data_IF_363671235269
#
_entry.id   IF_363671235269
#
_cell.length_a   1.000
_cell.length_b   1.000
_cell.length_c   1.000
_cell.angle_alpha   90.00
_cell.angle_beta   90.00
_cell.angle_gamma   90.00
#
_symmetry.space_group_name_H-M   'P 1'
#
loop_
_entity.id
_entity.type
_entity.pdbx_description
1 polymer ?
#
# COMPACT_ATOMS: atom_id res chain seq x y z
N UNK A 1 -45.80 -40.37 -44.59
CA UNK A 1 -45.85 -39.67 -43.38
C UNK A 1 -45.72 -38.53 -43.01
N UNK A 2 -46.45 -38.21 -42.12
CA UNK A 2 -46.00 -36.82 -41.55
C UNK A 2 -44.95 -36.11 -42.02
N UNK A 3 -44.51 -34.72 -42.07
CA UNK A 3 -43.44 -34.24 -41.73
C UNK A 3 -42.94 -34.08 -40.75
N UNK A 4 -40.76 -34.45 -40.66
CA UNK A 4 -40.64 -34.55 -39.46
C UNK A 4 -39.77 -33.52 -38.94
N UNK A 5 -39.64 -32.47 -38.26
CA UNK A 5 -38.73 -31.73 -37.63
C UNK A 5 -37.73 -31.60 -36.99
N UNK A 6 -37.99 -33.29 -36.24
CA UNK A 6 -36.32 -33.58 -35.26
C UNK A 6 -36.16 -34.89 -36.35
N UNK A 7 -34.37 -34.53 -35.63
CA UNK A 7 -33.60 -35.41 -36.32
C UNK A 7 -33.28 -36.08 -34.90
N UNK A 8 -33.15 -37.71 -34.94
CA UNK A 8 -32.67 -38.24 -33.81
C UNK A 8 -33.24 -39.95 -34.09
N UNK A 9 -32.79 -41.17 -33.36
CA UNK A 9 -32.92 -42.19 -33.79
C UNK A 9 -34.11 -42.64 -34.11
N UNK A 10 -35.42 -42.09 -33.37
CA UNK A 10 -36.83 -42.68 -33.38
C UNK A 10 -37.33 -41.69 -34.89
N UNK A 11 -37.12 -41.24 -35.15
CA UNK A 11 -37.75 -40.20 -36.51
C UNK A 11 -36.40 -39.75 -37.52
N UNK A 12 -35.85 -39.08 -37.83
CA UNK A 12 -35.07 -39.00 -39.31
C UNK A 12 -33.74 -38.66 -38.86
N UNK A 13 -32.69 -39.72 -39.59
CA UNK A 13 -31.61 -40.04 -39.04
C UNK A 13 -30.57 -39.41 -40.25
N UNK A 14 -30.04 -38.54 -40.52
CA UNK A 14 -29.35 -37.99 -41.63
C UNK A 14 -27.59 -38.79 -40.88
N UNK A 15 -27.23 -39.59 -42.17
CA UNK A 15 -26.16 -40.31 -42.21
C UNK A 15 -24.80 -40.32 -43.07
N UNK A 16 -24.18 -39.69 -42.60
CA UNK A 16 -23.14 -39.11 -44.15
C UNK A 16 -22.28 -40.45 -43.89
N UNK A 17 -21.40 -40.73 -45.52
CA UNK A 17 -20.37 -42.12 -45.22
C UNK A 17 -19.41 -41.32 -44.10
N UNK A 18 -18.38 -42.39 -43.72
CA UNK A 18 -17.58 -42.10 -43.17
C UNK A 18 -16.18 -41.78 -44.06
N UNK A 19 -15.55 -41.08 -43.60
CA UNK A 19 -14.29 -40.61 -44.61
C UNK A 19 -13.16 -42.09 -44.79
N UNK A 20 -13.51 -42.16 -46.29
CA UNK A 20 -12.54 -43.28 -46.82
C UNK A 20 -11.00 -43.01 -46.73
N UNK A 21 -10.30 -43.92 -46.20
CA UNK A 21 -8.58 -43.56 -45.15
C UNK A 21 -8.17 -43.33 -46.89
N UNK A 22 -7.31 -42.12 -47.10
CA UNK A 22 -6.18 -41.88 -47.61
C UNK A 22 -7.33 -41.27 -49.23
N UNK A 23 -8.44 -40.65 -49.28
CA UNK A 23 -9.02 -40.10 -49.87
C UNK A 23 -9.76 -38.33 -49.10
N UNK A 24 -9.35 -37.69 -50.47
CA UNK A 24 -9.85 -36.01 -50.14
C UNK A 24 -11.18 -35.25 -51.00
N UNK A 25 -11.36 -36.65 -51.67
CA UNK A 25 -12.77 -36.21 -51.84
C UNK A 25 -14.05 -36.84 -52.02
N UNK A 26 -15.12 -35.81 -51.65
CA UNK A 26 -16.14 -35.97 -50.58
C UNK A 26 -16.87 -36.21 -49.29
N UNK A 27 -15.79 -35.36 -48.69
CA UNK A 27 -16.66 -35.17 -47.38
C UNK A 27 -17.59 -34.16 -47.09
N UNK A 28 -18.74 -34.47 -45.96
CA UNK A 28 -19.68 -33.18 -45.80
C UNK A 28 -18.61 -32.89 -44.65
N UNK A 29 -18.66 -31.51 -45.14
CA UNK A 29 -17.98 -30.61 -44.22
C UNK A 29 -19.29 -29.79 -43.35
N UNK A 30 -20.21 -29.35 -43.80
CA UNK A 30 -21.63 -28.08 -43.90
C UNK A 30 -22.47 -29.27 -44.14
N UNK A 31 -23.63 -28.61 -42.94
CA UNK A 31 -24.89 -29.44 -43.12
C UNK A 31 -25.56 -28.02 -42.35
N UNK A 32 -26.96 -27.87 -43.36
CA UNK A 32 -27.59 -26.30 -43.53
C UNK A 32 -28.79 -27.23 -43.10
N UNK A 33 -29.79 -27.30 -42.03
CA UNK A 33 -30.84 -27.87 -42.49
C UNK A 33 -31.94 -26.75 -41.76
N UNK A 34 -33.12 -26.17 -42.54
CA UNK A 34 -34.34 -25.27 -42.39
C UNK A 34 -35.27 -25.72 -41.69
N UNK A 35 -36.19 -25.76 -41.14
CA UNK A 35 -37.26 -26.46 -40.93
C UNK A 35 -36.82 -27.72 -39.39
N UNK A 36 -35.70 -27.99 -39.00
CA UNK A 36 -35.87 -29.02 -38.19
C UNK A 36 -35.85 -28.10 -36.44
N UNK A 37 -36.75 -28.39 -35.85
CA UNK A 37 -36.44 -27.67 -34.40
C UNK A 37 -35.91 -28.51 -33.41
N UNK A 38 -36.00 -29.80 -33.58
CA UNK A 38 -34.90 -30.34 -32.31
C UNK A 38 -34.10 -31.44 -33.15
N UNK A 39 -32.82 -31.59 -32.55
CA UNK A 39 -31.17 -32.66 -32.85
C UNK A 39 -31.80 -33.39 -31.67
N UNK A 40 -31.11 -34.45 -32.03
CA UNK A 40 -30.79 -35.58 -30.60
C UNK A 40 -29.99 -36.20 -31.64
N UNK A 41 -29.06 -37.49 -29.98
CA UNK A 41 -28.00 -37.99 -29.93
C UNK A 41 -28.44 -38.92 -31.27
N UNK A 42 -27.32 -39.17 -32.38
CA UNK A 42 -27.33 -39.95 -33.84
C UNK A 42 -28.35 -39.19 -34.77
N UNK A 43 -29.23 -37.73 -34.16
CA UNK A 43 -29.94 -37.46 -35.89
C UNK A 43 -29.20 -37.26 -36.93
N UNK A 44 -27.80 -36.59 -36.68
CA UNK A 44 -25.79 -36.13 -37.75
C UNK A 44 -25.51 -37.50 -36.90
N UNK A 45 -25.24 -38.56 -38.26
CA UNK A 45 -24.08 -39.21 -37.47
C UNK A 45 -23.12 -38.68 -38.86
N UNK A 46 -21.88 -38.78 -38.78
CA UNK A 46 -20.80 -38.08 -39.37
C UNK A 46 -19.20 -37.78 -38.26
N UNK A 47 -18.50 -38.02 -38.65
CA UNK A 47 -17.06 -37.89 -37.96
C UNK A 47 -15.81 -36.92 -38.78
N UNK A 48 -16.76 -36.14 -40.11
CA UNK A 48 -15.74 -35.38 -40.63
C UNK A 48 -16.59 -33.75 -41.12
N UNK A 49 -18.00 -33.64 -39.97
CA UNK A 49 -18.91 -32.20 -40.22
C UNK A 49 -17.71 -31.26 -39.61
N UNK A 50 -17.47 -30.41 -40.25
CA UNK A 50 -17.04 -28.95 -39.68
C UNK A 50 -18.29 -27.85 -39.12
N UNK A 51 -18.80 -27.71 -39.80
CA UNK A 51 -19.97 -26.61 -39.91
C UNK A 51 -21.61 -27.24 -39.64
N UNK A 52 -22.00 -26.95 -38.72
CA UNK A 52 -23.86 -26.86 -38.31
C UNK A 52 -24.33 -25.83 -38.20
N UNK A 53 -25.16 -25.84 -38.84
CA UNK A 53 -26.48 -24.35 -39.42
C UNK A 53 -27.59 -25.01 -39.20
N UNK A 54 -28.07 -24.75 -38.20
CA UNK A 54 -30.09 -25.18 -37.41
C UNK A 54 -30.62 -24.02 -37.62
N UNK A 55 -30.80 -23.22 -38.24
CA UNK A 55 -31.61 -21.91 -37.71
C UNK A 55 -33.11 -21.88 -37.03
N UNK A 56 -33.67 -23.44 -37.36
CA UNK A 56 -35.08 -23.66 -36.84
C UNK A 56 -35.08 -24.28 -35.36
N UNK A 57 -33.88 -24.79 -35.09
CA UNK A 57 -33.67 -25.12 -33.97
C UNK A 57 -34.09 -24.90 -32.45
N UNK A 58 -34.79 -25.72 -31.90
CA UNK A 58 -35.46 -24.70 -30.68
C UNK A 58 -34.80 -25.73 -29.63
N UNK A 59 -34.85 -27.24 -29.70
CA UNK A 59 -33.89 -27.93 -28.81
C UNK A 59 -33.17 -28.91 -29.21
N UNK A 60 -31.61 -28.39 -28.63
CA UNK A 60 -30.38 -29.76 -28.93
C UNK A 60 -30.48 -30.40 -27.82
N UNK A 61 -30.45 -31.62 -28.32
CA UNK A 61 -30.39 -32.74 -27.11
C UNK A 61 -29.82 -33.59 -26.10
N UNK A 62 -29.94 -34.23 -25.51
CA UNK A 62 -28.30 -34.86 -24.56
C UNK A 62 -27.99 -35.67 -25.84
N UNK A 63 -26.28 -35.25 -25.44
CA UNK A 63 -25.16 -35.96 -26.61
C UNK A 63 -25.48 -35.83 -27.99
N UNK A 64 -26.43 -34.92 -28.18
CA UNK A 64 -26.72 -34.70 -29.82
C UNK A 64 -25.38 -34.12 -30.88
N UNK A 65 -24.39 -34.01 -30.43
CA UNK A 65 -23.00 -33.41 -31.21
C UNK A 65 -21.73 -33.93 -30.56
N UNK A 66 -22.31 -35.26 -29.52
CA UNK A 66 -21.12 -35.70 -28.38
C UNK A 66 -19.83 -36.27 -29.67
N UNK A 67 -18.84 -35.85 -29.45
CA UNK A 67 -17.30 -36.66 -30.16
C UNK A 67 -17.65 -35.59 -31.79
N UNK A 68 -17.76 -34.91 -31.98
CA UNK A 68 -18.03 -34.16 -33.43
C UNK A 68 -16.54 -33.54 -33.41
N UNK A 69 -15.39 -34.21 -33.23
CA UNK A 69 -13.79 -34.01 -33.24
C UNK A 69 -13.89 -32.69 -34.29
N UNK A 70 -13.97 -32.55 -35.49
CA UNK A 70 -14.09 -31.50 -36.25
C UNK A 70 -14.89 -30.87 -36.81
N UNK A 71 -16.30 -30.47 -35.60
CA UNK A 71 -16.84 -29.39 -35.65
C UNK A 71 -16.16 -27.86 -35.24
N UNK A 72 -16.14 -27.01 -35.74
CA UNK A 72 -15.33 -25.98 -35.83
C UNK A 72 -16.67 -24.90 -35.27
N UNK A 73 -17.66 -24.65 -36.31
CA UNK A 73 -19.35 -23.49 -36.04
C UNK A 73 -20.29 -24.49 -36.06
N UNK A 74 -20.59 -23.51 -34.92
CA UNK A 74 -22.35 -23.92 -34.86
C UNK A 74 -22.96 -23.12 -34.69
N UNK A 75 -24.35 -22.93 -35.65
CA UNK A 75 -25.21 -21.38 -35.83
C UNK A 75 -26.63 -22.67 -34.99
N UNK A 76 -27.00 -21.70 -33.95
CA UNK A 76 -28.51 -22.91 -33.20
C UNK A 76 -29.04 -21.14 -32.51
N UNK A 77 -29.87 -20.21 -33.70
CA UNK A 77 -30.16 -18.97 -32.93
C UNK A 77 -31.27 -18.80 -31.85
N UNK A 78 -32.23 -19.77 -32.33
CA UNK A 78 -33.64 -20.24 -31.82
C UNK A 78 -33.41 -21.32 -31.16
N UNK A 79 -32.25 -21.58 -30.73
CA UNK A 79 -32.18 -23.03 -29.27
C UNK A 79 -32.40 -22.50 -28.18
N UNK A 80 -33.25 -23.02 -27.29
CA UNK A 80 -33.76 -22.41 -25.93
C UNK A 80 -33.31 -23.47 -25.44
N UNK A 81 -32.64 -24.81 -25.58
CA UNK A 81 -32.14 -25.71 -24.60
C UNK A 81 -30.99 -26.25 -25.32
N UNK A 82 -29.99 -26.49 -24.51
CA UNK A 82 -28.59 -27.42 -24.89
C UNK A 82 -28.26 -28.35 -23.93
N UNK A 83 -28.64 -29.65 -24.26
CA UNK A 83 -28.71 -30.73 -23.42
C UNK A 83 -27.37 -30.88 -22.99
N UNK A 84 -27.15 -32.30 -22.24
CA UNK A 84 -26.23 -33.00 -21.46
C UNK A 84 -25.36 -33.46 -22.61
N UNK A 85 -24.19 -32.81 -22.26
CA UNK A 85 -22.58 -33.50 -23.17
C UNK A 85 -23.43 -33.06 -24.59
N UNK A 86 -24.16 -31.97 -25.26
CA UNK A 86 -24.13 -32.01 -26.53
C UNK A 86 -23.39 -31.08 -27.22
N UNK A 87 -22.15 -30.99 -26.81
CA UNK A 87 -20.74 -31.09 -27.33
C UNK A 87 -19.65 -31.29 -26.84
N UNK A 88 -19.94 -32.42 -25.96
CA UNK A 88 -18.96 -33.05 -25.30
C UNK A 88 -17.80 -34.01 -26.34
N UNK A 89 -16.66 -33.23 -26.25
CA UNK A 89 -15.61 -33.79 -27.03
C UNK A 89 -15.66 -33.11 -28.54
N UNK A 90 -16.09 -31.71 -28.98
CA UNK A 90 -15.93 -30.83 -29.84
C UNK A 90 -14.77 -30.29 -29.84
N UNK A 91 -13.35 -30.88 -29.89
CA UNK A 91 -12.24 -30.31 -29.73
C UNK A 91 -12.12 -29.32 -30.24
N UNK A 92 -12.08 -29.10 -31.72
CA UNK A 92 -12.40 -27.96 -32.32
C UNK A 92 -12.83 -26.85 -32.66
N UNK A 93 -14.36 -26.82 -31.97
CA UNK A 93 -15.41 -25.86 -31.73
C UNK A 93 -14.39 -24.29 -31.58
N UNK A 94 -14.99 -23.77 -31.99
CA UNK A 94 -13.98 -22.39 -31.82
C UNK A 94 -15.20 -20.95 -31.63
N UNK A 95 -16.58 -21.48 -32.79
CA UNK A 95 -17.87 -20.58 -33.00
C UNK A 95 -18.88 -21.39 -32.15
N UNK A 96 -19.44 -20.78 -31.40
CA UNK A 96 -21.03 -20.73 -31.13
C UNK A 96 -21.97 -19.68 -31.18
N UNK A 97 -23.20 -19.93 -31.98
CA UNK A 97 -24.10 -18.91 -31.76
C UNK A 97 -25.73 -19.35 -31.32
N UNK A 98 -25.55 -18.64 -30.13
CA UNK A 98 -26.76 -18.72 -29.20
C UNK A 98 -27.57 -17.49 -28.96
N UNK A 99 -28.45 -17.29 -29.62
CA UNK A 99 -29.33 -16.21 -29.52
C UNK A 99 -30.88 -16.20 -28.29
N UNK A 100 -31.03 -17.08 -27.81
CA UNK A 100 -32.62 -17.61 -27.74
C UNK A 100 -32.15 -18.40 -26.20
N UNK A 101 -30.99 -19.17 -25.97
CA UNK A 101 -30.36 -20.37 -24.89
C UNK A 101 -31.32 -19.58 -23.75
N UNK A 102 -31.87 -20.29 -22.97
CA UNK A 102 -32.67 -20.44 -21.60
C UNK A 102 -31.85 -21.69 -20.43
N UNK A 103 -31.35 -22.17 -21.26
CA UNK A 103 -31.07 -23.47 -20.36
C UNK A 103 -29.90 -24.42 -20.80
N UNK A 104 -28.35 -24.28 -20.38
CA UNK A 104 -27.22 -24.81 -20.12
C UNK A 104 -27.41 -26.07 -19.09
N UNK A 105 -27.49 -27.18 -19.83
CA UNK A 105 -27.29 -28.46 -19.20
C UNK A 105 -25.83 -28.90 -18.63
N UNK A 106 -25.51 -29.95 -17.92
CA UNK A 106 -24.55 -30.54 -17.31
C UNK A 106 -23.63 -30.92 -18.65
N UNK A 107 -22.12 -30.45 -18.45
CA UNK A 107 -21.62 -31.15 -19.37
C UNK A 107 -21.35 -30.33 -20.79
N UNK A 108 -22.46 -29.50 -21.53
CA UNK A 108 -22.71 -29.18 -22.47
C UNK A 108 -21.74 -28.77 -23.05
N UNK A 109 -20.35 -28.42 -22.61
CA UNK A 109 -19.33 -27.77 -23.29
C UNK A 109 -18.31 -28.49 -23.00
N UNK A 110 -18.11 -29.74 -22.59
CA UNK A 110 -16.88 -29.96 -21.57
C UNK A 110 -16.03 -30.89 -23.16
N UNK A 111 -14.92 -30.56 -22.68
CA UNK A 111 -13.47 -31.19 -23.70
C UNK A 111 -13.78 -30.05 -24.82
N UNK A 112 -14.46 -28.53 -25.08
CA UNK A 112 -13.98 -27.90 -26.03
C UNK A 112 -13.14 -26.85 -26.11
N UNK A 113 -11.79 -27.55 -26.16
CA UNK A 113 -10.53 -27.26 -25.95
C UNK A 113 -9.77 -25.60 -26.48
N UNK A 114 -10.79 -25.78 -28.11
CA UNK A 114 -10.40 -24.63 -29.02
C UNK A 114 -11.56 -23.49 -28.97
N UNK A 115 -12.22 -23.62 -28.02
CA UNK A 115 -13.34 -22.37 -27.88
C UNK A 115 -12.95 -21.47 -26.85
N UNK A 116 -12.32 -20.25 -27.48
CA UNK A 116 -11.96 -19.18 -27.07
C UNK A 116 -12.93 -18.15 -26.07
N UNK A 117 -13.98 -18.19 -26.92
CA UNK A 117 -15.44 -17.00 -26.36
C UNK A 117 -16.49 -17.87 -26.71
N UNK A 118 -17.35 -18.01 -25.64
CA UNK A 118 -18.86 -18.17 -25.58
C UNK A 118 -19.49 -17.05 -25.37
N UNK A 119 -20.55 -16.73 -26.09
CA UNK A 119 -21.25 -15.90 -26.13
C UNK A 119 -23.11 -16.17 -25.90
N UNK A 120 -23.22 -15.73 -24.39
CA UNK A 120 -24.44 -15.66 -23.77
C UNK A 120 -25.51 -14.93 -23.53
N UNK A 121 -26.71 -15.18 -24.51
CA UNK A 121 -27.64 -14.00 -24.49
C UNK A 121 -28.50 -13.84 -23.43
N UNK A 122 -29.01 -13.11 -23.61
CA UNK A 122 -29.62 -11.91 -22.61
C UNK A 122 -30.76 -13.05 -21.66
N UNK A 123 -32.01 -13.60 -22.67
CA UNK A 123 -32.61 -14.45 -22.65
C UNK A 123 -32.12 -16.15 -21.73
N UNK A 124 -30.66 -16.33 -20.97
CA UNK A 124 -30.27 -17.47 -20.29
C UNK A 124 -30.80 -17.45 -18.53
N UNK A 125 -31.52 -18.34 -18.86
CA UNK A 125 -32.18 -18.36 -17.09
C UNK A 125 -31.28 -18.95 -16.16
N UNK A 126 -30.61 -20.35 -16.57
CA UNK A 126 -30.23 -21.45 -16.08
C UNK A 126 -28.82 -21.83 -16.46
N UNK A 127 -27.67 -22.13 -15.66
CA UNK A 127 -26.20 -23.09 -16.18
C UNK A 127 -26.55 -23.65 -15.16
N UNK A 128 -26.47 -25.47 -15.75
CA UNK A 128 -26.24 -26.31 -14.66
C UNK A 128 -24.80 -26.59 -14.38
N UNK A 129 -24.35 -27.06 -13.97
CA UNK A 129 -22.60 -28.02 -14.00
C UNK A 129 -22.04 -28.03 -15.35
N UNK A 130 -21.75 -26.65 -16.19
CA UNK A 130 -20.96 -26.81 -17.70
C UNK A 130 -19.72 -27.00 -17.29
N UNK A 131 -18.70 -27.79 -17.53
CA UNK A 131 -17.44 -27.40 -17.72
C UNK A 131 -17.12 -27.45 -18.85
N UNK A 132 -16.17 -26.25 -19.09
CA UNK A 132 -15.49 -25.95 -20.30
C UNK A 132 -14.02 -26.81 -20.25
N UNK A 133 -13.59 -27.39 -21.19
CA UNK A 133 -12.45 -28.32 -21.10
C UNK A 133 -11.76 -28.48 -20.46
N UNK A 134 -10.93 -29.41 -20.37
CA UNK A 134 -9.69 -29.61 -18.88
C UNK A 134 -8.92 -28.73 -19.55
N UNK A 135 -8.88 -27.34 -19.07
CA UNK A 135 -7.77 -25.93 -19.48
C UNK A 135 -6.49 -26.43 -19.13
N UNK A 136 -5.43 -26.64 -19.70
CA UNK A 136 -4.04 -27.36 -19.76
C UNK A 136 -3.23 -27.74 -20.55
N UNK A 137 -4.11 -28.17 -21.69
CA UNK A 137 -3.41 -29.15 -22.61
C UNK A 137 -3.55 -28.70 -24.12
N UNK A 138 -3.45 -27.13 -24.03
CA UNK A 138 -3.94 -26.48 -25.29
C UNK A 138 -4.23 -24.96 -25.55
N UNK A 139 -4.92 -24.24 -24.52
CA UNK A 139 -5.25 -23.10 -24.76
C UNK A 139 -4.60 -22.25 -23.57
N UNK A 140 -3.68 -21.77 -23.36
CA UNK A 140 -3.00 -21.12 -22.37
C UNK A 140 -3.77 -19.03 -22.23
N UNK A 141 -4.85 -19.27 -23.24
CA UNK A 141 -5.49 -17.77 -22.70
C UNK A 141 -6.82 -17.80 -22.27
N UNK A 142 -7.22 -19.19 -21.95
CA UNK A 142 -8.41 -19.52 -21.10
C UNK A 142 -9.20 -18.89 -22.00
N UNK A 143 -11.05 -19.62 -21.83
CA UNK A 143 -11.79 -19.26 -22.33
C UNK A 143 -12.60 -17.74 -21.70
N UNK A 144 -13.63 -17.09 -22.58
CA UNK A 144 -13.57 -15.90 -21.76
C UNK A 144 -15.45 -16.40 -22.47
N UNK A 145 -16.46 -15.82 -21.02
CA UNK A 145 -17.67 -15.72 -21.41
C UNK A 145 -18.34 -14.29 -21.74
N UNK A 146 -19.16 -14.24 -22.03
CA UNK A 146 -19.48 -13.11 -22.40
C UNK A 146 -20.84 -13.27 -22.20
N UNK A 147 -21.74 -12.60 -20.91
CA UNK A 147 -23.05 -12.56 -20.38
C UNK A 147 -23.56 -11.13 -21.24
N UNK A 148 -24.75 -10.94 -21.60
CA UNK A 148 -25.17 -10.53 -22.36
C UNK A 148 -26.59 -9.85 -21.57
N UNK A 149 -27.09 -10.89 -20.25
CA UNK A 149 -28.15 -10.13 -19.65
C UNK A 149 -27.88 -9.45 -18.60
N UNK A 150 -28.60 -8.49 -18.07
CA UNK A 150 -28.19 -7.64 -16.66
C UNK A 150 -28.33 -7.88 -15.84
N UNK A 151 -29.12 -8.96 -15.60
CA UNK A 151 -29.63 -10.05 -14.72
C UNK A 151 -28.08 -11.70 -14.80
N UNK A 152 -27.66 -12.17 -13.50
CA UNK A 152 -27.54 -13.45 -13.79
C UNK A 152 -28.69 -14.32 -13.80
N UNK A 153 -27.96 -15.14 -14.50
CA UNK A 153 -28.40 -16.95 -14.41
C UNK A 153 -28.80 -17.18 -13.16
N UNK A 154 -29.49 -18.48 -12.93
CA UNK A 154 -29.08 -19.20 -12.05
C UNK A 154 -28.02 -20.28 -12.17
N UNK A 155 -27.09 -20.35 -11.69
CA UNK A 155 -25.81 -21.55 -11.26
C UNK A 155 -26.05 -22.26 -10.94
N UNK A 156 -25.67 -23.75 -10.67
CA UNK A 156 -25.65 -24.54 -10.09
C UNK A 156 -24.24 -24.61 -9.84
N UNK A 157 -24.02 -25.12 -8.45
CA UNK A 157 -22.84 -24.91 -7.68
C UNK A 157 -21.97 -26.34 -8.76
N UNK A 158 -20.34 -25.39 -8.73
CA UNK A 158 -19.51 -26.52 -9.69
C UNK A 158 -19.56 -25.90 -10.71
N UNK A 159 -20.31 -25.60 -11.54
CA UNK A 159 -20.41 -24.79 -12.62
C UNK A 159 -19.19 -24.41 -13.24
N UNK A 160 -18.67 -24.13 -14.20
CA UNK A 160 -17.77 -23.67 -14.26
C UNK A 160 -16.01 -24.11 -13.85
N UNK A 161 -16.29 -25.18 -13.19
CA UNK A 161 -15.17 -26.35 -12.32
C UNK A 161 -13.96 -26.66 -13.77
N UNK A 162 -12.88 -26.77 -13.71
CA UNK A 162 -11.97 -27.25 -14.29
C UNK A 162 -11.29 -26.06 -15.55
N UNK A 163 -11.73 -24.90 -15.41
CA UNK A 163 -11.14 -23.87 -15.71
C UNK A 163 -9.76 -23.38 -15.18
N UNK A 164 -8.60 -22.91 -15.46
CA UNK A 164 -7.09 -22.94 -15.55
C UNK A 164 -7.15 -21.57 -14.15
N UNK A 165 -6.91 -21.56 -13.39
CA UNK A 165 -6.72 -20.71 -12.02
C UNK A 165 -5.34 -19.91 -12.83
N UNK A 166 -4.25 -20.42 -13.88
CA UNK A 166 -3.36 -19.68 -14.04
C UNK A 166 -3.67 -18.70 -15.71
N UNK A 167 -4.52 -19.11 -15.84
CA UNK A 167 -4.94 -17.75 -16.76
C UNK A 167 -6.29 -17.13 -16.94
N UNK A 168 -6.38 -15.76 -16.74
CA UNK A 168 -7.51 -14.82 -16.49
C UNK A 168 -8.44 -15.35 -16.95
N UNK A 169 -9.14 -15.98 -16.62
CA UNK A 169 -10.78 -16.38 -17.45
C UNK A 169 -11.88 -15.28 -16.79
N UNK A 170 -12.13 -14.71 -18.04
CA UNK A 170 -12.97 -13.42 -17.89
C UNK A 170 -14.75 -13.92 -17.96
N UNK A 171 -15.51 -13.37 -16.91
CA UNK A 171 -16.82 -13.42 -17.50
C UNK A 171 -17.09 -11.83 -17.71
N UNK A 172 -17.55 -11.30 -18.71
CA UNK A 172 -17.88 -10.07 -18.98
C UNK A 172 -19.13 -10.12 -19.30
N UNK A 173 -19.67 -8.57 -18.31
CA UNK A 173 -21.29 -8.24 -17.72
C UNK A 173 -21.43 -7.38 -18.67
N UNK A 174 -22.34 -7.01 -19.29
CA UNK A 174 -22.89 -5.58 -19.73
C UNK A 174 -22.97 -4.45 -18.61
N UNK A 175 -22.60 -3.43 -18.82
CA UNK A 175 -21.85 -2.31 -18.48
C UNK A 175 -23.31 -1.81 -17.54
N UNK A 176 -23.23 -1.65 -16.08
CA UNK A 176 -24.24 -1.46 -15.23
C UNK A 176 -24.84 -2.69 -14.48
N UNK A 177 -23.97 -4.14 -15.20
CA UNK A 177 -24.99 -5.27 -14.80
C UNK A 177 -23.86 -5.82 -13.56
N UNK A 178 -22.78 -5.23 -13.35
CA UNK A 178 -21.99 -5.81 -12.49
C UNK A 178 -21.84 -5.89 -11.27
N UNK A 179 -22.94 -5.10 -9.99
CA UNK A 179 -23.11 -4.73 -9.09
C UNK A 179 -24.60 -6.29 -8.51
N UNK A 180 -25.08 -6.73 -9.58
CA UNK A 180 -26.26 -7.35 -9.44
C UNK A 180 -25.61 -8.98 -9.82
N UNK A 181 -24.49 -9.49 -10.32
CA UNK A 181 -23.97 -10.20 -10.69
C UNK A 181 -23.06 -10.43 -9.45
N UNK A 182 -22.31 -9.63 -8.55
CA UNK A 182 -21.67 -9.63 -7.45
C UNK A 182 -22.63 -9.86 -6.62
N UNK A 183 -23.57 -9.23 -5.78
CA UNK A 183 -25.26 -9.95 -5.24
C UNK A 183 -25.29 -11.54 -5.02
N UNK A 184 -25.32 -12.05 -6.35
CA UNK A 184 -25.83 -13.16 -6.62
C UNK A 184 -24.61 -14.63 -5.80
N UNK A 185 -23.10 -13.86 -6.16
CA UNK A 185 -21.91 -14.21 -5.62
C UNK A 185 -21.64 -14.59 -3.98
N UNK A 186 -22.50 -13.25 -3.68
CA UNK A 186 -22.15 -12.91 -1.90
C UNK A 186 -23.44 -13.56 -1.10
N UNK A 187 -24.44 -14.11 -1.84
CA UNK A 187 -25.68 -14.87 -1.62
C UNK A 187 -25.51 -16.23 -1.29
N UNK A 188 -24.93 -16.89 -2.71
CA UNK A 188 -24.16 -18.44 -2.48
C UNK A 188 -23.63 -18.44 -1.65
N UNK A 189 -21.88 -17.78 -1.32
CA UNK A 189 -20.96 -17.80 -0.37
C UNK A 189 -21.75 -17.84 0.65
N UNK A 190 -22.88 -16.85 1.32
CA UNK A 190 -22.95 -17.17 2.93
C UNK A 190 -24.14 -18.57 3.26
N UNK A 191 -24.38 -19.37 2.46
CA UNK A 191 -25.11 -20.62 2.81
C UNK A 191 -24.08 -21.52 2.26
N UNK A 192 -22.96 -21.53 1.90
CA UNK A 192 -21.83 -22.57 1.91
C UNK A 192 -20.64 -22.70 2.67
N UNK A 193 -20.51 -21.84 3.61
CA UNK A 193 -19.83 -21.63 4.69
C UNK A 193 -18.10 -21.50 4.24
N UNK A 194 -18.09 -20.99 2.95
CA UNK A 194 -17.15 -20.55 2.59
C UNK A 194 -16.45 -19.18 2.09
N UNK A 195 -16.04 -19.08 3.24
CA UNK A 195 -15.70 -17.38 3.15
C UNK A 195 -13.97 -17.62 1.99
N UNK A 196 -14.11 -17.22 0.67
CA UNK A 196 -13.37 -17.14 -0.17
C UNK A 196 -13.97 -15.65 -0.60
N UNK A 197 -13.82 -14.37 0.18
CA UNK A 197 -13.47 -13.11 -0.12
C UNK A 197 -12.77 -12.80 -1.60
N UNK A 198 -12.99 -13.12 -2.52
CA UNK A 198 -12.72 -12.65 -4.18
C UNK A 198 -13.69 -11.90 -4.53
N UNK A 199 -13.56 -10.53 -3.98
CA UNK A 199 -14.64 -9.80 -4.92
C UNK A 199 -14.72 -9.51 -6.16
N UNK A 200 -14.39 -10.25 -6.85
CA UNK A 200 -14.05 -9.83 -8.37
C UNK A 200 -14.39 -11.52 -8.94
N UNK A 201 -14.93 -12.19 -8.34
CA UNK A 201 -14.71 -13.58 -8.83
C UNK A 201 -16.53 -14.65 -8.83
N UNK A 202 -16.44 -14.60 -10.23
CA UNK A 202 -17.82 -15.42 -9.97
C UNK A 202 -17.65 -16.76 -10.69
N UNK A 203 -17.75 -17.62 -9.90
CA UNK A 203 -17.76 -19.02 -10.02
C UNK A 203 -16.20 -19.61 -10.45
N UNK A 204 -15.27 -18.82 -9.74
CA UNK A 204 -14.05 -19.20 -10.21
C UNK A 204 -13.76 -18.10 -11.15
N UNK A 205 -14.55 -17.78 -12.25
CA UNK A 205 -14.04 -16.43 -13.27
C UNK A 205 -13.88 -15.39 -12.70
N UNK A 206 -13.05 -14.27 -13.16
CA UNK A 206 -12.99 -12.80 -13.23
C UNK A 206 -14.30 -12.07 -14.01
N UNK A 207 -15.11 -11.40 -13.14
CA UNK A 207 -15.72 -10.38 -13.61
C UNK A 207 -15.74 -9.32 -14.13
N UNK A 208 -15.96 -8.64 -15.02
CA UNK A 208 -15.38 -7.50 -15.55
C UNK A 208 -17.03 -6.31 -16.08
N UNK A 209 -17.10 -6.08 -16.79
CA UNK A 209 -18.17 -5.03 -17.40
C UNK A 209 -17.71 -4.57 -18.90
N UNK A 210 -18.60 -4.79 -19.57
CA UNK A 210 -18.30 -4.33 -21.27
C UNK A 210 -17.87 -2.81 -21.07
N UNK A 211 -16.51 -2.46 -21.65
CA UNK A 211 -15.57 -1.13 -21.73
C UNK A 211 -14.88 -1.14 -20.54
N UNK A 212 -14.44 -2.37 -20.21
CA UNK A 212 -13.47 -1.81 -19.30
C UNK A 212 -12.31 -2.79 -19.32
N UNK A 213 -10.93 -2.32 -18.67
CA UNK A 213 -9.66 -2.86 -18.66
C UNK A 213 -9.31 -3.62 -17.75
N UNK A 214 -8.43 -4.60 -17.79
CA UNK A 214 -7.79 -5.48 -16.90
C UNK A 214 -6.62 -5.29 -16.58
N UNK A 215 -6.35 -4.53 -15.39
CA UNK A 215 -5.11 -4.75 -14.57
C UNK A 215 -4.59 -5.80 -13.78
N UNK A 216 -4.04 -6.37 -14.40
CA UNK A 216 -3.11 -7.56 -13.54
C UNK A 216 -2.03 -7.37 -12.93
N UNK A 217 -1.86 -7.29 -11.01
CA UNK A 217 -0.72 -7.11 -10.43
C UNK A 217 0.15 -8.62 -10.50
N UNK A 218 1.02 -8.72 -10.78
CA UNK A 218 2.30 -9.54 -10.56
C UNK A 218 1.99 -10.28 -9.62
N UNK A 219 1.56 -11.87 -9.62
CA UNK A 219 1.19 -12.62 -8.33
C UNK A 219 2.22 -12.94 -7.51
N UNK A 220 3.52 -12.99 -7.19
CA UNK A 220 4.25 -13.75 -6.61
C UNK A 220 4.47 -12.27 -5.21
N UNK A 221 4.41 -11.44 -5.50
CA UNK A 221 4.45 -10.50 -3.97
C UNK A 221 3.29 -9.68 -3.43
N UNK A 222 2.10 -9.90 -4.43
CA UNK A 222 1.35 -9.35 -4.21
C UNK A 222 0.07 -9.42 -2.77
N UNK A 223 -0.42 -9.17 -2.19
CA UNK A 223 -1.61 -9.08 -1.31
C UNK A 223 -2.21 -8.40 -1.83
N UNK A 224 -3.51 -8.92 -1.27
CA UNK A 224 -5.01 -8.28 -1.87
C UNK A 224 -5.25 -8.50 -3.15
N UNK A 225 -5.96 -7.40 -3.92
CA UNK A 225 -6.31 -7.85 -5.40
C UNK A 225 -5.57 -8.21 -6.39
N UNK A 226 -5.48 -9.05 -7.04
CA UNK A 226 -4.62 -9.42 -8.33
C UNK A 226 -5.63 -9.01 -9.69
N UNK A 227 -6.40 -8.42 -9.87
CA UNK A 227 -6.80 -8.22 -10.93
C UNK A 227 -7.77 -7.38 -10.31
N UNK A 228 -7.62 -5.90 -11.12
CA UNK A 228 -8.55 -4.99 -11.41
C UNK A 228 -9.25 -4.34 -12.41
N UNK A 229 -10.83 -4.40 -12.41
CA UNK A 229 -11.48 -3.78 -13.42
C UNK A 229 -11.00 -2.15 -14.04
N UNK A 230 -11.28 -1.60 -14.76
CA UNK A 230 -10.97 0.02 -15.26
C UNK A 230 -11.66 0.13 -15.93
N UNK A 231 -13.00 1.31 -16.02
CA UNK A 231 -13.87 1.82 -17.33
C UNK A 231 -12.91 2.43 -18.29
N UNK A 232 -13.25 2.68 -19.27
CA UNK A 232 -12.16 2.75 -20.36
C UNK A 232 -12.13 4.56 -20.47
N UNK A 233 -11.12 5.17 -20.13
CA UNK A 233 -11.55 6.53 -20.16
C UNK A 233 -11.07 6.80 -18.83
N UNK A 234 -11.65 6.02 -17.22
CA UNK A 234 -11.29 5.93 -16.36
C UNK A 234 -10.13 5.78 -15.63
N UNK A 235 -9.67 6.44 -14.54
CA UNK A 235 -8.04 6.57 -13.64
C UNK A 235 -8.92 5.38 -12.76
N UNK A 236 -7.44 4.58 -12.58
CA UNK A 236 -7.47 3.59 -11.15
C UNK A 236 -7.86 4.11 -9.99
N UNK A 237 -8.95 3.87 -8.90
CA UNK A 237 -8.86 4.16 -7.84
C UNK A 237 -8.15 3.58 -6.47
N UNK A 238 -7.70 4.80 -5.99
CA UNK A 238 -6.69 3.77 -4.37
C UNK A 238 -7.01 2.46 -4.36
N UNK A 239 -8.38 2.12 -3.73
CA UNK A 239 -8.68 0.60 -3.74
C UNK A 239 -8.62 -0.40 -4.57
N UNK A 240 -8.10 0.09 -6.16
CA UNK A 240 -8.42 -0.98 -6.74
C UNK A 240 -6.19 -1.23 -7.44
N UNK A 241 -5.87 -0.11 -6.34
CA UNK A 241 -4.08 -0.67 -6.21
C UNK A 241 -3.90 -1.66 -5.41
N UNK A 242 -3.26 -2.51 -5.77
CA UNK A 242 -2.60 -3.49 -4.93
C UNK A 242 -1.47 -3.03 -4.34
N UNK A 243 -0.86 -3.57 -3.43
CA UNK A 243 0.13 -3.74 -2.56
C UNK A 243 0.42 -4.92 -2.66
N UNK A 244 2.36 -4.55 -2.19
CA UNK A 244 2.99 -5.57 -2.87
C UNK A 244 4.28 -5.70 -1.71
N UNK A 245 4.48 -6.78 -1.19
CA UNK A 245 5.17 -7.62 0.23
C UNK A 245 7.00 -7.95 -0.25
N UNK A 246 7.85 -7.72 -0.42
CA UNK A 246 8.90 -8.36 -0.06
C UNK A 246 10.02 -7.99 1.25
N UNK A 247 10.22 -9.46 1.84
CA UNK A 247 11.02 -9.05 2.64
C UNK A 247 12.51 -8.36 2.07
N UNK A 248 12.91 -6.97 3.32
CA UNK A 248 14.38 -6.77 2.76
C UNK A 248 14.44 -5.36 2.01
N UNK A 249 12.80 -5.03 1.29
CA UNK A 249 12.85 -4.69 0.52
C UNK A 249 11.47 -3.22 0.90
N UNK A 250 11.73 -2.21 0.39
CA UNK A 250 10.66 -1.02 0.30
C UNK A 250 9.94 -1.17 -1.11
N UNK A 251 8.48 -1.31 -0.82
CA UNK A 251 7.87 -1.17 -2.38
C UNK A 251 7.55 0.02 -2.31
N UNK A 252 7.89 0.63 -3.86
CA UNK A 252 8.06 1.79 -4.35
C UNK A 252 6.59 2.08 -5.55
N UNK A 253 5.86 1.27 -5.94
CA UNK A 253 4.50 1.10 -6.43
C UNK A 253 5.02 0.36 -7.68
N UNK A 254 4.02 0.34 -8.37
CA UNK A 254 4.26 -0.42 -9.87
C UNK A 254 5.00 -0.22 -11.19
N UNK A 255 4.82 -0.22 -12.48
CA UNK A 255 5.50 -0.09 -13.21
C UNK A 255 4.94 -1.22 -14.62
N UNK A 256 4.80 -0.46 -15.75
CA UNK A 256 4.35 -1.50 -16.87
C UNK A 256 5.27 -2.31 -17.72
N UNK A 257 6.31 -2.34 -16.87
CA UNK A 257 7.89 -3.19 -17.35
C UNK A 257 8.33 -3.97 -16.00
N UNK A 258 8.53 -5.09 -16.22
CA UNK A 258 8.97 -6.20 -15.02
C UNK A 258 10.57 -5.40 -15.00
N UNK A 259 11.31 -5.15 -15.39
CA UNK A 259 12.77 -4.57 -14.82
C UNK A 259 12.45 -2.53 -14.41
N UNK A 260 11.24 -2.48 -14.45
CA UNK A 260 11.12 -0.67 -14.01
C UNK A 260 11.11 0.40 -15.11
N UNK A 261 11.59 0.18 -16.15
CA UNK A 261 11.90 0.96 -17.10
C UNK A 261 10.22 0.99 -17.62
N UNK A 262 9.69 1.02 -17.69
CA UNK A 262 8.56 1.34 -18.49
C UNK A 262 7.79 2.74 -17.31
N UNK A 263 6.57 2.46 -18.16
CA UNK A 263 5.60 3.84 -17.01
C UNK A 263 5.21 3.28 -15.69
N UNK A 264 5.08 4.34 -14.66
CA UNK A 264 4.64 4.25 -13.23
C UNK A 264 3.58 4.06 -13.25
N UNK A 265 2.82 3.01 -12.81
CA UNK A 265 1.34 2.66 -12.65
C UNK A 265 0.95 3.03 -11.10
N UNK A 266 -0.67 3.33 -10.80
CA UNK A 266 -1.10 3.54 -9.80
C UNK A 266 -2.30 4.29 -9.65
N UNK A 267 -2.38 5.29 -8.90
CA UNK A 267 -4.05 5.53 -8.85
C UNK A 267 -3.93 6.53 -9.71
N UNK A 268 -5.01 7.00 -10.18
CA UNK A 268 -4.77 8.04 -11.57
C UNK A 268 -4.43 7.92 -12.68
N UNK A 269 -3.92 6.32 -13.14
CA UNK A 269 -3.43 5.60 -14.32
C UNK A 269 -4.83 5.38 -14.99
N UNK A 270 -4.86 5.92 -16.89
CA UNK A 270 -5.39 5.45 -17.36
C UNK A 270 -5.41 4.32 -18.40
N UNK A 271 -5.77 2.76 -18.02
CA UNK A 271 -5.54 2.19 -18.55
C UNK A 271 -6.29 2.06 -19.90
N UNK A 272 -4.92 1.71 -21.18
CA UNK A 272 -6.11 2.00 -22.38
C UNK A 272 -6.36 0.38 -23.35
N UNK A 273 -5.90 -0.54 -22.82
CA UNK A 273 -5.79 -1.75 -22.96
C UNK A 273 -5.79 -3.00 -21.44
N UNK A 274 -6.22 -4.19 -22.26
CA UNK A 274 -5.71 -4.72 -20.63
C UNK A 274 -4.10 -4.98 -20.60
N UNK A 275 -3.44 -4.97 -19.27
CA UNK A 275 -2.32 -5.01 -19.23
C UNK A 275 -1.82 -5.86 -17.70
N UNK A 276 -0.75 -6.36 -17.63
CA UNK A 276 -0.01 -6.85 -16.31
C UNK A 276 0.77 -5.27 -16.04
N UNK A 277 0.99 -5.55 -14.85
CA UNK A 277 1.86 -4.07 -13.99
C UNK A 277 2.93 -5.45 -13.32
N UNK A 278 4.12 -4.82 -12.59
CA UNK A 278 5.08 -5.05 -12.22
C UNK A 278 5.38 -4.45 -10.68
N UNK A 279 5.71 -4.96 -9.58
CA UNK A 279 6.10 -4.19 -8.50
C UNK A 279 7.80 -3.60 -8.95
N UNK A 280 7.78 -2.66 -8.16
CA UNK A 280 9.25 -2.08 -7.81
C UNK A 280 9.38 -2.06 -6.21
N UNK A 281 10.94 -2.54 -6.34
CA UNK A 281 11.37 -2.30 -5.27
C UNK A 281 12.61 -2.14 -5.15
N UNK A 282 12.84 -1.30 -3.86
CA UNK A 282 14.51 -1.07 -3.31
C UNK A 282 14.84 -1.75 -2.00
N UNK A 283 16.05 -1.73 -2.26
CA UNK A 283 16.69 -2.62 -0.88
C UNK A 283 16.67 -1.65 0.10
N UNK A 284 16.16 -2.50 1.29
CA UNK A 284 15.71 -1.49 2.86
C UNK A 284 16.95 -2.10 3.89
N UNK A 285 17.01 -1.30 4.47
CA UNK A 285 17.91 -1.59 5.87
C UNK A 285 16.86 -1.35 7.22
N UNK A 286 17.10 -2.12 8.14
CA UNK A 286 16.99 -2.25 9.83
C UNK A 286 17.42 -1.24 10.41
N UNK A 287 16.78 0.18 10.81
CA UNK A 287 17.60 0.96 11.88
C UNK A 287 16.81 0.50 13.34
N UNK A 288 17.42 0.04 13.99
CA UNK A 288 17.16 -0.87 15.61
C UNK A 288 16.90 0.65 16.75
N UNK A 289 15.52 1.16 16.65
CA UNK A 289 16.12 2.31 17.42
C UNK A 289 16.03 2.06 19.34
N UNK A 290 16.95 2.43 19.99
CA UNK A 290 16.60 1.62 21.14
C UNK A 290 16.29 2.82 22.22
N UNK A 291 15.12 2.80 22.94
CA UNK A 291 15.01 3.66 23.77
C UNK A 291 15.68 3.45 25.37
N UNK A 292 15.58 4.11 26.38
CA UNK A 292 15.66 4.11 27.61
C UNK A 292 14.96 3.50 28.63
N UNK A 293 13.50 3.02 28.34
CA UNK A 293 13.01 2.04 28.75
C UNK A 293 12.58 0.45 28.49
N UNK A 294 13.99 0.46 27.88
CA UNK A 294 14.51 -0.77 27.42
C UNK A 294 13.67 -1.13 26.43
N UNK A 295 13.09 -0.40 25.48
CA UNK A 295 11.96 -0.68 24.50
C UNK A 295 12.59 -0.92 22.79
N UNK A 296 12.81 -1.00 21.94
CA UNK A 296 13.33 -0.96 20.52
C UNK A 296 12.21 -0.83 19.93
N UNK A 297 12.10 0.12 18.44
CA UNK A 297 11.23 0.27 17.46
C UNK A 297 12.13 0.37 16.54
N UNK A 298 11.58 -0.66 15.31
CA UNK A 298 12.35 -0.69 14.26
C UNK A 298 12.34 -0.11 12.70
N UNK A 299 12.41 0.81 12.43
CA UNK A 299 12.42 1.30 11.12
C UNK A 299 13.27 0.72 9.80
N UNK A 300 12.22 0.32 8.96
CA UNK A 300 12.73 0.58 7.70
C UNK A 300 13.10 1.63 6.74
N UNK A 301 14.42 1.90 6.07
CA UNK A 301 14.92 3.09 5.40
C UNK A 301 15.58 2.24 4.21
N UNK A 302 14.91 2.77 3.29
CA UNK A 302 15.97 2.37 1.51
C UNK A 302 17.55 2.18 2.13
N UNK A 303 17.66 1.50 1.71
CA UNK A 303 19.38 1.38 1.80
C UNK A 303 20.30 2.42 1.02
N UNK A 304 21.45 2.78 1.05
CA UNK A 304 22.18 3.89 0.75
C UNK A 304 21.15 5.00 0.42
N UNK A 305 20.16 5.39 1.12
CA UNK A 305 19.55 6.84 1.32
C UNK A 305 19.76 7.30 2.87
N UNK A 306 19.56 8.98 2.62
CA UNK A 306 19.76 9.41 4.12
C UNK A 306 18.33 8.83 4.87
N UNK A 307 18.49 8.71 6.21
CA UNK A 307 17.40 8.57 7.35
C UNK A 307 16.43 9.00 6.77
N UNK A 308 16.46 10.82 7.33
CA UNK A 308 15.91 11.88 6.80
C UNK A 308 14.87 11.89 7.71
N UNK A 309 13.80 12.54 7.75
CA UNK A 309 12.51 12.89 8.30
C UNK A 309 12.62 11.51 9.65
N UNK A 310 12.57 10.12 8.96
CA UNK A 310 12.52 9.01 9.79
C UNK A 310 13.07 8.81 10.77
N UNK A 311 14.08 9.49 10.76
CA UNK A 311 15.10 9.46 12.58
C UNK A 311 13.69 10.35 12.98
N UNK A 312 13.57 9.36 14.27
CA UNK A 312 12.37 10.20 15.61
C UNK A 312 13.03 11.60 16.15
N UNK A 313 12.08 12.45 16.65
CA UNK A 313 12.89 13.10 17.99
C UNK A 313 13.28 12.36 18.74
N UNK A 314 14.31 13.36 19.73
CA UNK A 314 14.53 12.98 21.11
C UNK A 314 13.74 12.95 21.77
N UNK A 315 13.84 11.62 22.90
CA UNK A 315 13.29 11.28 23.65
C UNK A 315 13.48 12.07 25.08
N UNK A 316 12.12 12.88 25.92
CA UNK A 316 12.63 13.94 27.03
C UNK A 316 13.46 12.55 28.49
N UNK A 317 14.03 13.05 28.75
CA UNK A 317 14.76 12.95 29.86
C UNK A 317 14.95 13.59 31.01
N UNK A 318 14.16 13.11 31.78
CA UNK A 318 14.49 14.12 33.33
C UNK A 318 15.31 14.46 33.96
N UNK A 319 15.95 15.91 34.08
CA UNK A 319 17.84 16.10 34.41
C UNK A 319 18.54 15.51 33.35
N UNK A 320 18.36 15.07 32.13
CA UNK A 320 18.94 15.17 31.00
C UNK A 320 18.79 16.34 30.50
N UNK A 321 19.69 16.62 29.03
CA UNK A 321 19.58 17.14 27.53
C UNK A 321 20.24 16.46 26.84
N UNK A 322 19.33 15.98 25.77
CA UNK A 322 19.57 14.97 24.65
C UNK A 322 20.49 15.33 24.31
N UNK A 323 21.82 15.39 23.64
CA UNK A 323 23.10 15.15 22.86
C UNK A 323 22.85 14.80 21.43
N UNK A 324 22.45 13.50 21.16
CA UNK A 324 22.70 13.18 19.60
C UNK A 324 22.23 11.80 19.73
N UNK A 325 21.79 11.23 18.52
CA UNK A 325 21.46 9.37 18.29
C UNK A 325 22.99 9.00 17.67
N UNK A 326 23.54 8.03 18.41
CA UNK A 326 24.68 7.30 18.43
C UNK A 326 24.84 5.92 17.85
N UNK A 327 25.58 5.53 17.16
CA UNK A 327 25.73 3.93 17.03
C UNK A 327 25.90 2.91 18.04
N UNK A 328 26.50 3.09 19.28
CA UNK A 328 26.71 2.91 20.15
C UNK A 328 26.06 3.51 21.46
N UNK A 329 25.73 2.27 22.70
CA UNK A 329 25.12 3.05 23.96
C UNK A 329 26.06 3.89 24.55
N UNK A 330 26.74 4.07 24.82
CA UNK A 330 28.05 4.45 25.48
C UNK A 330 28.43 5.83 24.93
N UNK A 331 28.19 5.79 23.13
CA UNK A 331 28.24 7.42 22.78
C UNK A 331 29.69 7.48 22.10
N UNK A 332 30.69 6.41 22.47
CA UNK A 332 31.55 6.13 21.31
C UNK A 332 31.51 5.85 19.88
N UNK A 333 30.51 5.32 19.34
CA UNK A 333 30.10 5.20 18.02
C UNK A 333 30.12 6.50 17.08
N UNK A 334 29.27 6.20 16.00
CA UNK A 334 28.68 7.24 15.27
C UNK A 334 28.05 7.92 15.41
N UNK A 335 27.99 10.05 15.18
CA UNK A 335 26.71 10.45 15.12
C UNK A 335 25.58 10.19 14.64
N UNK A 336 24.49 9.98 14.91
CA UNK A 336 23.45 9.75 13.46
C UNK A 336 22.57 10.85 13.35
N UNK A 337 22.59 11.45 12.42
CA UNK A 337 22.00 12.70 11.70
C UNK A 337 20.52 12.11 10.71
N UNK A 338 19.65 13.23 10.75
CA UNK A 338 19.00 12.92 9.54
C UNK A 338 19.86 13.06 8.02
N UNK A 339 21.07 13.38 7.87
CA UNK A 339 21.49 12.78 6.77
C UNK A 339 22.42 12.06 6.76
N UNK A 340 22.75 10.87 7.77
CA UNK A 340 23.21 9.54 8.04
C UNK A 340 22.56 9.05 6.56
N UNK A 341 23.47 8.33 5.92
CA UNK A 341 23.01 7.09 4.56
C UNK A 341 23.01 6.28 5.15
N UNK A 342 22.35 5.02 4.72
CA UNK A 342 21.69 4.03 5.62
C UNK A 342 22.59 2.92 4.66
N UNK A 343 23.71 2.39 4.98
CA UNK A 343 24.06 0.87 4.32
C UNK A 343 23.95 -0.13 4.32
N UNK A 344 23.85 -0.07 5.79
CA UNK A 344 23.72 -1.65 6.27
C UNK A 344 22.77 -1.14 7.61
N UNK A 345 21.95 -2.61 7.68
CA UNK A 345 21.43 -2.57 9.22
C UNK A 345 22.49 -1.98 10.56
N UNK A 346 21.49 -1.36 11.10
CA UNK A 346 22.50 -0.58 12.03
C UNK A 346 21.50 -0.43 13.62
N UNK A 347 21.67 -0.58 14.88
CA UNK A 347 21.11 0.12 16.09
C UNK A 347 21.74 1.59 16.41
N UNK A 348 20.78 2.52 17.26
CA UNK A 348 20.72 3.64 17.29
C UNK A 348 20.13 3.82 19.00
N UNK A 349 20.99 4.36 19.52
CA UNK A 349 21.01 4.79 20.75
C UNK A 349 21.13 6.11 21.24
N UNK A 350 20.20 7.20 21.77
CA UNK A 350 19.98 8.36 22.53
C UNK A 350 20.94 8.56 23.20
N UNK A 351 22.07 9.37 23.01
CA UNK A 351 22.84 10.06 24.33
C UNK A 351 22.52 11.24 24.99
N UNK A 352 22.12 11.21 26.56
CA UNK A 352 22.09 12.31 26.88
C UNK A 352 23.31 12.55 27.66
N UNK A 353 23.60 14.13 28.26
CA UNK A 353 24.08 14.80 29.35
C UNK A 353 23.65 15.17 29.89
N UNK A 354 24.28 15.37 31.47
CA UNK A 354 22.94 15.50 33.06
C UNK A 354 23.11 16.80 32.60
N UNK A 355 21.66 17.55 32.37
CA UNK A 355 21.33 19.25 32.86
C UNK A 355 21.72 19.46 34.28
N UNK A 356 22.46 19.70 34.50
CA UNK A 356 23.43 20.36 35.66
C UNK A 356 22.71 21.50 35.96
N UNK A 357 21.89 21.81 36.76
CA UNK A 357 21.68 23.53 36.55
C UNK A 357 22.70 24.65 37.05
N UNK A 358 22.52 25.66 35.98
CA UNK A 358 24.11 26.49 36.25
C UNK A 358 23.89 27.05 37.45
N UNK A 359 24.64 26.32 38.50
CA UNK A 359 25.08 26.70 39.76
C UNK A 359 26.11 27.43 39.79
N UNK A 360 25.62 28.98 40.07
CA UNK A 360 26.71 30.20 40.50
C UNK A 360 27.03 29.75 42.04
N UNK A 361 28.96 30.07 42.12
CA UNK A 361 29.52 30.24 43.47
C UNK A 361 29.49 31.48 43.87
N UNK A 362 28.97 31.87 45.04
CA UNK A 362 28.98 33.42 45.54
C UNK A 362 29.47 34.10 46.83
N UNK A 363 30.29 34.50 47.30
CA UNK A 363 30.31 34.49 48.67
C UNK A 363 29.99 36.02 49.07
N UNK A 364 28.77 35.72 49.61
CA UNK A 364 27.70 37.12 50.34
C UNK A 364 28.61 37.44 51.79
N UNK A 365 29.23 38.53 52.26
CA UNK A 365 30.32 38.55 53.57
C UNK A 365 30.99 37.66 53.90
N UNK A 366 31.75 36.80 52.67
CA UNK A 366 32.47 36.43 52.96
C UNK A 366 31.70 34.74 53.39
N UNK A 367 30.85 34.22 53.01
CA UNK A 367 29.80 33.06 53.30
C UNK A 367 30.03 32.47 51.87
N UNK A 368 30.36 31.64 51.23
CA UNK A 368 30.19 30.84 50.40
C UNK A 368 28.96 29.97 50.07
N UNK A 369 28.34 30.31 49.20
CA UNK A 369 27.21 29.83 48.45
C UNK A 369 26.95 29.64 47.19
N UNK A 370 25.89 28.31 47.06
CA UNK A 370 25.56 27.53 45.98
C UNK A 370 24.60 28.38 45.55
N UNK A 371 24.25 28.50 44.10
CA UNK A 371 22.93 28.95 43.79
C UNK A 371 22.87 29.03 42.37
N UNK A 372 21.50 29.01 41.73
CA UNK A 372 20.96 29.12 40.28
C UNK A 372 20.98 30.22 40.41
N UNK A 373 21.00 31.57 41.19
CA UNK A 373 21.07 33.08 40.53
C UNK A 373 21.66 33.79 41.61
N UNK A 374 21.90 34.61 41.31
CA UNK A 374 22.41 35.79 42.11
C UNK A 374 21.46 35.66 43.93
N UNK A 375 20.53 35.85 43.33
CA UNK A 375 18.96 35.94 44.08
C UNK A 375 19.29 34.78 44.92
N UNK A 376 19.24 33.64 44.25
CA UNK A 376 18.48 32.64 45.25
C UNK A 376 20.06 32.47 46.07
N UNK A 377 21.14 32.52 45.93
CA UNK A 377 22.68 32.57 46.41
C UNK A 377 22.44 33.13 47.61
N UNK A 378 22.21 34.33 47.20
CA UNK A 378 21.93 35.36 48.78
C UNK A 378 21.08 34.75 49.57
N UNK A 379 19.99 34.39 49.37
CA UNK A 379 18.60 33.97 50.34
C UNK A 379 19.49 32.78 50.82
N UNK A 380 20.31 31.66 50.16
CA UNK A 380 20.53 30.56 51.02
C UNK A 380 21.37 30.93 51.61
N UNK A 381 22.47 31.79 52.05
CA UNK A 381 23.00 32.50 52.63
C UNK A 381 22.81 32.83 53.98
N UNK A 382 21.27 33.41 53.79
CA UNK A 382 20.36 33.36 54.86
C UNK A 382 21.16 34.67 55.46
N UNK A 383 21.66 35.65 54.63
CA UNK A 383 21.51 37.11 54.86
C UNK A 383 20.78 37.98 54.70
N UNK A 384 20.20 38.79 55.12
CA UNK A 384 19.32 40.01 54.76
C UNK A 384 19.62 41.04 53.65
N UNK A 385 19.28 41.16 53.01
CA UNK A 385 19.35 41.47 51.23
C UNK A 385 20.28 42.89 52.14
N UNK A 386 19.19 44.08 53.28
CA UNK A 386 19.83 44.73 53.56
C UNK A 386 21.10 44.47 54.50
N UNK A 387 21.49 43.39 54.87
CA UNK A 387 22.52 43.42 55.63
C UNK A 387 24.11 42.73 54.74
N UNK A 388 23.67 42.55 53.34
CA UNK A 388 24.75 42.32 52.42
C UNK A 388 26.10 43.71 51.98
N UNK A 389 26.66 43.42 52.62
CA UNK A 389 27.70 44.58 52.27
C UNK A 389 29.05 44.02 51.41
N UNK A 390 29.32 42.57 50.97
CA UNK A 390 30.18 42.19 50.02
C UNK A 390 29.98 40.96 49.27
N UNK A 391 29.72 41.30 47.96
CA UNK A 391 29.88 39.86 47.30
C UNK A 391 30.72 39.48 46.45
N UNK A 392 31.24 38.38 46.25
CA UNK A 392 32.22 38.00 45.55
C UNK A 392 31.40 37.06 44.57
N UNK A 393 31.90 37.39 43.20
CA UNK A 393 31.36 36.03 42.11
C UNK A 393 32.52 35.13 41.86
N UNK A 394 32.37 33.78 42.26
CA UNK A 394 33.61 32.59 42.60
C UNK A 394 33.57 31.95 40.99
N UNK A 395 32.55 31.50 40.69
CA UNK A 395 32.30 30.29 39.28
C UNK A 395 30.93 29.85 38.84
N UNK A 396 30.91 29.59 37.94
CA UNK A 396 29.52 29.60 37.07
C UNK A 396 29.07 30.33 35.96
N UNK A 397 27.87 30.34 35.33
CA UNK A 397 27.66 31.37 34.76
C UNK A 397 26.70 32.58 34.80
N UNK A 398 27.12 33.70 34.80
CA UNK A 398 26.66 35.32 35.70
C UNK A 398 25.81 35.58 33.93
N UNK A 399 24.60 36.09 34.40
CA UNK A 399 24.02 36.33 33.52
C UNK A 399 23.15 38.17 33.78
N UNK A 400 22.79 38.72 32.93
CA UNK A 400 22.62 39.88 33.03
C UNK A 400 21.46 40.47 34.28
N UNK A 401 20.88 39.23 34.23
CA UNK A 401 19.73 39.36 35.45
C UNK A 401 20.29 39.23 37.13
N UNK A 402 21.38 38.50 36.94
CA UNK A 402 22.64 38.14 38.54
C UNK A 402 23.13 39.31 38.72
N UNK A 403 23.22 40.17 37.64
CA UNK A 403 23.83 41.66 37.52
C UNK A 403 22.86 42.53 38.10
N UNK A 404 21.43 42.29 37.03
CA UNK A 404 20.38 43.53 37.74
C UNK A 404 20.33 43.39 39.25
N UNK A 405 20.29 42.18 39.58
CA UNK A 405 19.97 42.04 41.17
C UNK A 405 20.90 43.17 41.81
N UNK A 406 21.88 43.15 41.86
CA UNK A 406 22.32 44.34 42.20
C UNK A 406 22.04 45.46 42.94
N UNK A 407 21.27 45.98 42.08
CA UNK A 407 20.55 47.30 42.69
C UNK A 407 19.84 47.03 43.68
N UNK A 408 19.36 45.75 44.03
CA UNK A 408 18.52 45.72 45.31
C UNK A 408 19.50 45.63 46.44
N UNK A 409 20.78 45.26 46.51
CA UNK A 409 21.90 45.08 48.13
C UNK A 409 21.83 46.68 47.98
N UNK A 410 21.68 47.30 49.04
CA UNK A 410 21.39 48.95 48.83
C UNK A 410 22.56 49.23 50.03
N UNK A 411 23.24 48.58 50.75
CA UNK A 411 24.29 48.34 51.43
C UNK A 411 25.28 48.05 50.83
N UNK A 412 26.40 47.41 49.77
CA UNK A 412 27.18 46.78 49.09
C UNK A 412 28.12 48.05 49.24
N UNK A 413 29.32 47.46 49.70
CA UNK A 413 29.98 47.92 49.76
C UNK A 413 31.34 47.37 49.06
N UNK A 414 31.62 46.16 48.72
CA UNK A 414 32.33 45.79 48.30
C UNK A 414 31.90 44.16 46.89
N UNK A 415 32.29 45.05 46.09
CA UNK A 415 31.98 43.91 44.97
C UNK A 415 33.46 42.85 44.24
N UNK A 416 32.98 41.62 44.16
CA UNK A 416 34.24 41.42 43.52
C UNK A 416 33.97 40.50 42.38
N UNK A 417 34.32 40.43 41.30
CA UNK A 417 34.19 39.75 39.83
C UNK A 417 35.65 38.80 38.98
N UNK A 418 36.06 37.79 38.97
CA UNK A 418 37.22 37.25 38.55
C UNK A 418 36.65 36.51 37.40
N UNK A 419 36.71 37.42 35.91
CA UNK A 419 36.08 36.41 34.65
C UNK A 419 37.15 35.86 34.50
N UNK A 420 37.06 34.10 34.01
CA UNK A 420 38.26 33.13 33.55
C UNK A 420 37.60 32.05 33.38
N UNK A 421 37.94 31.17 33.12
CA UNK A 421 37.67 29.53 32.74
C UNK A 421 36.19 29.23 33.71
N UNK A 422 36.28 29.58 35.37
CA UNK A 422 35.42 28.84 36.65
C UNK A 422 34.61 30.16 36.65
N UNK A 423 34.82 30.92 35.95
CA UNK A 423 33.42 32.05 36.44
C UNK A 423 33.08 33.06 34.92
N UNK A 424 31.89 32.68 34.21
CA UNK A 424 31.63 33.06 33.00
C UNK A 424 30.74 34.00 32.98
N UNK A 425 30.68 35.40 32.37
CA UNK A 425 29.48 36.23 32.18
C UNK A 425 28.71 36.28 30.98
N UNK A 426 27.74 36.32 30.68
CA UNK A 426 26.82 36.57 29.33
C UNK A 426 26.33 38.03 29.46
N UNK A 427 26.61 38.64 27.95
CA UNK A 427 26.18 39.94 27.91
C UNK A 427 24.36 39.70 27.62
N UNK A 428 23.41 40.37 26.99
CA UNK A 428 22.52 40.69 27.13
C UNK A 428 21.74 40.26 25.83
N UNK A 429 22.72 39.60 24.85
CA UNK A 429 22.44 38.66 23.74
C UNK A 429 22.54 37.29 23.99
N UNK A 430 22.68 37.13 25.12
CA UNK A 430 23.24 35.37 26.04
C UNK A 430 24.70 34.64 25.89
N UNK A 431 25.35 35.43 25.13
CA UNK A 431 26.68 35.06 25.17
C UNK A 431 27.56 35.83 25.99
N UNK A 432 28.90 34.55 25.40
CA UNK A 432 30.17 35.06 26.92
C UNK A 432 30.50 36.20 26.27
N UNK A 433 30.69 37.16 27.31
CA UNK A 433 31.46 38.42 26.75
C UNK A 433 32.04 38.86 28.07
N UNK A 434 33.41 39.53 28.05
CA UNK A 434 34.25 40.58 29.01
C UNK A 434 34.35 42.01 28.91
N UNK A 435 33.30 41.94 28.11
CA UNK A 435 32.97 44.30 28.06
C UNK A 435 31.53 44.26 28.63
N UNK A 436 32.04 45.04 29.46
CA UNK A 436 30.92 46.07 30.44
C UNK A 436 29.94 47.01 29.60
N UNK A 437 29.16 47.02 29.21
CA UNK A 437 28.79 47.94 28.25
C UNK A 437 27.09 48.15 27.97
N UNK A 438 26.75 49.43 27.46
CA UNK A 438 25.31 49.37 27.27
C UNK A 438 24.10 48.20 26.28
N UNK A 439 25.52 47.46 25.70
CA UNK A 439 25.23 46.66 24.41
C UNK A 439 25.43 44.89 24.70
N UNK A 440 26.25 44.84 26.23
CA UNK A 440 26.93 43.73 26.46
C UNK A 440 26.49 43.67 27.85
N UNK A 441 27.67 43.11 28.49
CA UNK A 441 26.60 43.40 30.69
C UNK A 441 26.54 44.57 31.00
N UNK A 442 25.83 44.54 31.97
CA UNK A 442 25.66 46.16 32.85
C UNK A 442 25.95 45.52 34.13
N UNK A 443 26.93 46.65 34.74
CA UNK A 443 26.54 46.38 36.87
C UNK A 443 26.01 47.37 37.19
N UNK A 444 25.00 46.79 38.15
CA UNK A 444 23.80 48.22 37.98
C UNK A 444 23.66 47.51 39.80
N UNK A 445 24.35 48.75 39.80
CA UNK A 445 24.30 48.64 41.80
C UNK A 445 23.15 49.77 41.90
N UNK A 446 22.89 49.78 43.22
CA UNK A 446 21.74 50.40 44.26
C UNK A 446 22.18 51.75 44.31
N UNK A 447 21.22 52.83 43.58
CA UNK A 447 21.94 54.58 43.99
C UNK A 447 21.77 54.99 45.47
N UNK A 448 23.17 55.58 45.79
CA UNK A 448 22.98 55.74 47.41
C UNK A 448 21.70 56.25 47.52
N UNK A 449 21.44 56.56 48.94
CA UNK A 449 19.99 57.19 50.21
C UNK A 449 20.70 58.10 50.25
N UNK A 450 20.42 59.05 50.11
CA UNK A 450 20.37 60.49 49.97
C UNK A 450 20.37 60.83 52.13
N UNK A 451 21.11 61.05 52.04
CA UNK A 451 21.75 61.30 53.77
C UNK A 451 22.22 60.16 54.37
N UNK A 452 22.39 58.85 54.12
CA UNK A 452 23.25 58.31 54.63
C UNK A 452 24.43 57.59 54.33
N UNK A 453 25.19 57.56 55.64
CA UNK A 453 26.67 57.23 55.31
C UNK A 453 26.89 55.96 55.23
N UNK A 454 25.82 55.01 55.23
CA UNK A 454 25.86 53.22 55.10
C UNK A 454 25.60 53.15 53.46
N UNK A 455 26.44 52.08 52.81
CA UNK A 455 26.05 51.43 51.86
C UNK A 455 26.46 52.29 50.67
N UNK A 456 27.79 52.60 50.66
CA UNK A 456 28.52 53.51 49.81
C UNK A 456 29.24 52.28 49.16
N UNK A 457 29.10 51.81 47.99
CA UNK A 457 30.23 50.93 46.92
C UNK A 457 31.91 51.60 46.78
N UNK A 458 32.48 51.14 47.94
CA UNK A 458 33.96 51.77 47.74
C UNK A 458 34.37 51.00 47.20
N UNK A 459 34.47 49.85 47.23
CA UNK A 459 35.68 49.13 46.07
C UNK A 459 35.04 47.88 44.79
N UNK A 460 35.18 48.30 43.88
CA UNK A 460 34.76 47.31 42.92
C UNK A 460 36.31 46.65 42.11
N UNK A 461 36.30 45.21 42.76
CA UNK A 461 37.44 44.39 41.78
C UNK A 461 37.15 44.08 40.62
N UNK A 462 37.64 44.16 39.43
CA UNK A 462 36.92 43.32 38.31
C UNK A 462 38.31 42.47 37.44
N UNK A 463 38.54 41.60 37.54
CA UNK A 463 39.35 41.00 36.76
C UNK A 463 38.83 40.03 35.51
N UNK A 464 39.40 40.35 34.42
CA UNK A 464 39.00 39.62 33.29
C UNK A 464 38.16 40.36 32.53
N UNK A 465 37.71 41.41 32.94
CA UNK A 465 37.40 42.24 32.36
C UNK A 465 37.81 42.94 30.85
N UNK A 466 37.40 42.76 29.88
CA UNK A 466 38.85 43.47 28.93
C UNK A 466 38.30 44.87 28.25
N UNK A 467 37.15 45.02 28.25
CA UNK A 467 36.61 46.41 28.38
C UNK A 467 35.51 47.37 28.88
N UNK A 468 35.63 48.54 29.45
CA UNK A 468 34.20 49.31 30.44
C UNK A 468 34.06 50.55 29.51
N UNK A 469 32.46 50.33 28.73
CA UNK A 469 31.94 51.18 27.71
C UNK A 469 31.45 52.06 28.77
N UNK A 470 31.06 53.22 28.82
CA UNK A 470 30.21 54.54 28.71
C UNK A 470 29.17 53.43 29.35
N UNK A 471 28.46 53.54 30.87
CA UNK A 471 27.09 52.95 31.01
C UNK A 471 27.12 51.58 31.63
N UNK A 472 28.23 50.45 31.10
CA UNK A 472 28.74 49.45 32.25
C UNK A 472 28.57 49.26 33.30
N UNK A 473 28.98 50.21 33.94
CA UNK A 473 28.64 50.50 35.77
C UNK A 473 28.10 51.53 36.10
#
# INVERSE_FOLDING_TARGET
>A
GNPTTVLGPNSAVLNFAPKASGSSKGELREVHLEGVTEIQKGGIVSDSVEIVDLPDATEVGDDAFNGFGWLEKVSLPKAETIGMRAFYKCTRLTDVTLEAVKTLKKDSFYYTNSLKRLTLPATLETIENIQFGRVGQGNKAGTRVVMKGMTPPTVASGAFTGVSQTTISTVTVPAGALDAYLAQINAENSSAGLIRKKETMWNNLYLREEGSYAVEYYSEYVTGVKVAYVKAGEGVTAEKVASATKAGNIFKGWNTKKNGTGEAFGEGSVPTRDLTVYPVFAASCTVQIHQEDGTTTTLEVEKDQAIGEKLPTAPEKEGYVFKEWNTSEDGTGETVTANTVITANMDIYPIYEENLPDVIKVLVNGISVDGSSLEDAIKDSKVAVADVTSIELVSGEITQNDLAYLAQITNLEKFTMHLGEDLILHGKDGNPTTVLGPNSAVLNFAPKASGSSKGELREVHLEGVTDIQKGGI
#
